data_IF_522718196160
#
_entry.id   IF_522718196160
#
_cell.length_a   1.000
_cell.length_b   1.000
_cell.length_c   1.000
_cell.angle_alpha   90.00
_cell.angle_beta   90.00
_cell.angle_gamma   90.00
#
_symmetry.space_group_name_H-M   'P 1'
#
loop_
_entity.id
_entity.type
_entity.pdbx_description
1 polymer ?
#
# COMPACT_ATOMS: atom_id res chain seq x y z
N UNK A 1 38.92 -17.34 -2.05
CA UNK A 1 40.16 -16.34 -1.33
C UNK A 1 39.43 -15.34 -0.76
N UNK A 2 39.25 -15.18 0.54
CA UNK A 2 38.95 -13.72 1.39
C UNK A 2 40.24 -12.96 1.75
N UNK A 3 39.68 -11.62 2.17
CA UNK A 3 40.56 -10.88 2.66
C UNK A 3 40.39 -10.44 3.65
N UNK A 4 41.50 -9.90 4.73
CA UNK A 4 41.06 -8.63 5.86
C UNK A 4 42.08 -7.81 5.42
N UNK A 5 41.51 -6.00 6.34
CA UNK A 5 42.55 -4.79 6.20
C UNK A 5 42.60 -4.92 7.49
N UNK A 6 44.24 -4.69 7.12
CA UNK A 6 44.66 -4.29 8.65
C UNK A 6 44.79 -2.51 8.54
N UNK A 7 44.52 -1.91 9.29
CA UNK A 7 44.40 -0.20 9.30
C UNK A 7 45.85 0.08 10.02
N UNK A 8 46.57 -0.37 10.76
CA UNK A 8 47.53 0.05 11.16
C UNK A 8 48.67 -0.28 10.25
N UNK A 9 48.71 -1.20 9.30
CA UNK A 9 49.74 -1.22 8.55
C UNK A 9 49.40 -0.83 6.81
N UNK A 10 47.72 -0.45 7.06
CA UNK A 10 47.77 -0.08 5.43
C UNK A 10 47.85 -1.15 4.34
N UNK A 11 47.76 -2.59 4.85
CA UNK A 11 47.91 -3.67 4.47
C UNK A 11 46.39 -4.67 4.06
N UNK A 12 46.27 -5.05 3.30
CA UNK A 12 45.23 -6.49 2.75
C UNK A 12 46.49 -7.86 3.12
N UNK A 13 45.80 -8.52 3.57
CA UNK A 13 45.90 -10.00 3.78
C UNK A 13 45.18 -11.23 3.10
N UNK A 14 45.23 -11.87 2.48
CA UNK A 14 45.10 -12.76 1.23
C UNK A 14 44.67 -13.99 1.63
N UNK A 15 44.08 -14.67 1.98
CA UNK A 15 43.58 -15.93 2.65
C UNK A 15 42.81 -16.54 1.54
N UNK A 16 43.04 -18.29 2.12
CA UNK A 16 42.25 -19.07 1.64
C UNK A 16 40.93 -18.98 1.92
N UNK A 17 40.66 -18.73 3.04
CA UNK A 17 39.41 -18.10 4.28
C UNK A 17 40.31 -17.41 5.15
N UNK A 18 39.22 -16.08 6.02
CA UNK A 18 39.82 -15.26 7.04
C UNK A 18 38.67 -16.09 7.76
N UNK A 19 39.62 -16.66 8.83
CA UNK A 19 38.98 -17.17 10.49
C UNK A 19 40.55 -17.09 11.27
N UNK A 20 39.59 -16.61 12.11
CA UNK A 20 40.51 -16.44 13.67
C UNK A 20 39.74 -16.93 14.78
N UNK A 21 40.30 -18.29 15.28
CA UNK A 21 39.78 -19.08 16.32
C UNK A 21 39.66 -18.01 17.96
N UNK A 22 38.71 -17.97 18.23
CA UNK A 22 38.04 -16.89 19.71
C UNK A 22 38.57 -17.78 20.53
N UNK A 23 38.93 -16.78 21.79
CA UNK A 23 39.02 -17.45 22.81
C UNK A 23 37.78 -17.30 23.78
N UNK A 24 36.78 -17.06 23.52
CA UNK A 24 35.60 -16.65 23.85
C UNK A 24 34.59 -17.85 22.99
N UNK A 25 33.14 -18.02 23.63
CA UNK A 25 32.18 -18.81 23.20
C UNK A 25 30.83 -18.01 23.28
N UNK A 26 30.07 -18.61 22.81
CA UNK A 26 28.46 -18.27 22.54
C UNK A 26 27.67 -19.09 23.21
N UNK A 27 27.01 -18.49 24.01
CA UNK A 27 25.93 -19.59 24.80
C UNK A 27 24.62 -19.04 25.60
N UNK A 28 23.80 -19.85 24.62
CA UNK A 28 22.03 -18.96 25.04
C UNK A 28 21.75 -19.21 26.85
N UNK A 29 21.55 -17.75 27.14
CA UNK A 29 21.31 -17.49 28.56
C UNK A 29 22.19 -17.26 29.38
N UNK A 30 23.34 -17.26 28.96
CA UNK A 30 24.73 -17.08 29.56
C UNK A 30 25.43 -15.22 28.67
N UNK A 31 25.80 -15.26 27.97
CA UNK A 31 26.05 -14.12 26.98
C UNK A 31 25.82 -13.59 25.94
N UNK A 32 24.56 -14.76 25.12
CA UNK A 32 23.85 -14.32 24.21
C UNK A 32 22.95 -14.42 24.26
N UNK A 33 21.73 -13.99 23.78
CA UNK A 33 20.34 -13.87 23.78
C UNK A 33 19.94 -13.59 22.23
N UNK A 34 18.33 -14.24 22.39
CA UNK A 34 17.53 -13.94 20.76
C UNK A 34 18.18 -14.96 19.84
N UNK A 35 18.62 -15.92 20.09
CA UNK A 35 19.09 -16.59 18.87
C UNK A 35 17.68 -17.38 17.76
N UNK A 36 18.30 -16.67 16.32
CA UNK A 36 17.42 -16.97 15.47
C UNK A 36 17.95 -17.67 14.44
N UNK A 37 17.68 -19.11 13.80
CA UNK A 37 18.34 -19.83 13.04
C UNK A 37 17.44 -19.62 12.11
N UNK A 38 17.76 -19.27 10.72
CA UNK A 38 17.21 -19.32 9.30
C UNK A 38 17.73 -20.05 8.52
N UNK A 39 17.00 -21.06 8.11
CA UNK A 39 17.44 -22.40 7.18
C UNK A 39 16.44 -21.68 5.56
N UNK A 40 17.46 -21.93 4.42
CA UNK A 40 17.38 -21.89 2.93
C UNK A 40 17.93 -22.95 2.37
N UNK A 41 16.97 -23.54 1.97
CA UNK A 41 17.00 -24.82 1.23
C UNK A 41 16.73 -24.48 -0.21
N UNK A 42 16.21 -23.75 -1.12
CA UNK A 42 15.59 -23.04 -2.41
C UNK A 42 17.04 -23.76 -3.07
N UNK A 43 18.02 -23.73 -2.64
CA UNK A 43 19.14 -23.88 -4.34
C UNK A 43 19.85 -25.37 -3.13
N UNK A 44 19.06 -25.87 -2.40
CA UNK A 44 19.80 -27.38 -1.71
C UNK A 44 19.81 -28.16 -2.69
N UNK A 45 20.94 -28.71 -2.95
CA UNK A 45 21.45 -30.05 -3.87
C UNK A 45 21.70 -30.94 -3.45
N UNK A 46 22.02 -32.11 -3.57
CA UNK A 46 22.55 -33.66 -2.92
C UNK A 46 22.96 -34.64 -4.25
N UNK A 47 23.39 -34.01 -5.33
CA UNK A 47 23.81 -34.46 -6.44
C UNK A 47 24.52 -33.14 -7.41
N UNK A 48 25.56 -33.17 -8.69
CA UNK A 48 26.31 -32.69 -9.46
C UNK A 48 27.12 -33.53 -10.18
N UNK A 49 26.72 -33.17 -11.68
CA UNK A 49 27.74 -33.52 -12.56
C UNK A 49 28.87 -32.54 -12.60
N UNK A 50 29.93 -32.43 -13.39
CA UNK A 50 31.07 -32.10 -13.58
C UNK A 50 31.51 -32.12 -14.77
N UNK A 51 32.07 -31.29 -15.87
CA UNK A 51 33.08 -31.06 -17.00
C UNK A 51 33.54 -30.51 -16.89
N UNK A 52 34.92 -31.22 -17.40
CA UNK A 52 36.13 -30.30 -17.74
C UNK A 52 37.22 -31.04 -18.50
N UNK A 53 38.23 -30.32 -19.01
CA UNK A 53 38.92 -30.47 -20.05
C UNK A 53 38.62 -30.39 -21.55
N UNK A 54 38.07 -29.44 -21.69
CA UNK A 54 37.54 -29.17 -22.85
C UNK A 54 38.15 -27.71 -23.71
N UNK A 55 38.18 -27.79 -25.03
CA UNK A 55 39.02 -26.23 -25.46
C UNK A 55 37.64 -25.24 -25.22
N UNK A 56 37.70 -23.68 -25.31
CA UNK A 56 36.82 -22.48 -25.17
C UNK A 56 35.91 -22.98 -26.44
N UNK A 57 34.92 -22.85 -26.32
CA UNK A 57 34.06 -23.04 -27.69
C UNK A 57 33.59 -24.33 -27.97
N UNK A 58 33.72 -25.36 -27.45
CA UNK A 58 33.60 -26.85 -28.06
C UNK A 58 32.35 -27.35 -27.64
N UNK A 59 31.24 -28.32 -27.89
CA UNK A 59 30.22 -28.89 -27.24
C UNK A 59 30.72 -29.74 -25.82
N UNK A 60 29.76 -29.70 -24.80
CA UNK A 60 30.02 -30.16 -23.43
C UNK A 60 30.02 -31.80 -23.65
N UNK A 61 30.06 -32.64 -24.83
CA UNK A 61 29.81 -33.92 -25.20
C UNK A 61 32.32 -34.48 -25.43
N UNK A 62 32.57 -33.10 -25.78
CA UNK A 62 33.69 -32.91 -25.81
C UNK A 62 34.78 -33.00 -24.78
N UNK A 63 34.01 -32.84 -23.38
CA UNK A 63 34.78 -33.00 -22.13
C UNK A 63 35.55 -34.32 -22.13
N UNK A 64 36.97 -34.18 -21.88
CA UNK A 64 37.63 -34.85 -21.11
C UNK A 64 37.29 -35.88 -19.82
N UNK A 65 36.61 -34.87 -18.87
CA UNK A 65 36.46 -35.03 -17.70
C UNK A 65 35.28 -34.97 -17.20
N UNK A 66 34.71 -36.03 -17.14
CA UNK A 66 33.18 -36.30 -16.65
C UNK A 66 33.50 -36.96 -15.20
N UNK A 67 32.73 -35.63 -14.33
CA UNK A 67 32.29 -36.62 -13.00
C UNK A 67 30.87 -36.48 -12.45
N UNK A 68 30.64 -36.97 -11.31
CA UNK A 68 29.61 -37.22 -10.47
C UNK A 68 29.76 -37.12 -9.19
N UNK A 69 29.57 -36.34 -8.48
CA UNK A 69 29.23 -36.18 -7.05
C UNK A 69 28.09 -36.30 -6.46
N UNK A 70 27.92 -37.17 -5.48
CA UNK A 70 26.38 -37.22 -4.50
C UNK A 70 26.48 -37.30 -3.35
N UNK A 71 26.24 -36.48 -2.60
CA UNK A 71 26.45 -36.35 -1.05
C UNK A 71 25.78 -37.53 -0.44
N UNK A 72 26.53 -38.24 0.62
CA UNK A 72 25.46 -38.96 1.42
C UNK A 72 24.14 -38.45 1.91
N UNK A 73 23.62 -37.52 2.69
CA UNK A 73 22.77 -36.73 2.73
C UNK A 73 22.02 -37.49 1.44
N UNK A 74 21.92 -37.61 0.26
CA UNK A 74 20.80 -38.47 -1.06
C UNK A 74 20.20 -39.15 -0.28
N UNK A 75 20.46 -40.79 0.58
CA UNK A 75 20.21 -41.42 0.62
C UNK A 75 19.02 -41.43 1.34
N UNK A 76 18.70 -40.43 2.46
CA UNK A 76 18.27 -39.76 3.29
C UNK A 76 17.00 -38.55 2.95
N UNK A 77 17.34 -37.74 2.49
CA UNK A 77 16.53 -36.52 1.47
C UNK A 77 16.20 -36.47 -0.18
N UNK A 78 16.56 -37.88 -0.41
CA UNK A 78 16.41 -37.86 -2.20
C UNK A 78 17.54 -37.05 -2.45
N UNK A 79 17.38 -36.99 -3.84
CA UNK A 79 18.32 -36.80 -4.85
C UNK A 79 17.99 -35.56 -5.62
N UNK A 80 18.52 -34.12 -5.62
CA UNK A 80 18.41 -33.22 -5.63
C UNK A 80 19.36 -32.63 -6.65
N UNK A 81 19.15 -32.36 -8.20
CA UNK A 81 20.53 -31.95 -9.39
C UNK A 81 20.61 -30.72 -9.16
N UNK A 82 22.04 -30.61 -8.88
CA UNK A 82 22.60 -29.07 -8.87
C UNK A 82 22.67 -28.71 -10.96
N UNK A 83 22.97 -27.32 -10.62
CA UNK A 83 23.70 -27.61 -11.94
C UNK A 83 24.61 -27.95 -12.47
N UNK A 84 24.93 -28.21 -13.75
CA UNK A 84 26.47 -28.91 -13.76
C UNK A 84 27.40 -27.99 -14.37
N UNK A 85 28.67 -28.10 -13.57
CA UNK A 85 29.69 -27.40 -13.76
C UNK A 85 30.56 -27.57 -15.07
N UNK A 86 30.44 -26.06 -15.63
CA UNK A 86 31.20 -26.52 -17.11
C UNK A 86 32.44 -25.66 -17.31
N UNK A 87 33.55 -26.28 -17.03
CA UNK A 87 35.00 -25.43 -17.03
C UNK A 87 36.13 -26.09 -17.40
N UNK A 88 36.40 -25.69 -18.89
CA UNK A 88 36.65 -26.83 -19.89
C UNK A 88 38.88 -26.74 -19.53
N UNK A 89 38.33 -25.60 -18.27
CA UNK A 89 40.15 -25.29 -18.38
C UNK A 89 40.89 -25.97 -17.12
N UNK A 90 39.77 -26.69 -16.32
CA UNK A 90 40.04 -27.53 -15.41
C UNK A 90 40.22 -28.42 -16.05
N UNK A 91 41.72 -29.31 -15.80
CA UNK A 91 42.45 -30.64 -16.11
C UNK A 91 42.76 -31.68 -15.16
N UNK A 92 42.37 -31.04 -14.13
CA UNK A 92 42.92 -32.08 -12.66
C UNK A 92 41.53 -32.45 -12.00
N UNK A 93 41.05 -33.90 -11.95
CA UNK A 93 39.81 -34.49 -11.28
C UNK A 93 39.89 -33.85 -9.63
N UNK A 94 40.95 -33.96 -9.12
CA UNK A 94 40.59 -33.28 -7.85
C UNK A 94 40.06 -32.09 -7.91
N UNK A 95 40.83 -31.60 -8.80
CA UNK A 95 40.27 -29.94 -9.00
C UNK A 95 38.94 -30.02 -9.14
N UNK A 96 38.30 -30.67 -10.29
CA UNK A 96 36.87 -30.60 -10.43
C UNK A 96 35.66 -30.97 -9.19
N UNK A 97 36.44 -32.36 -8.53
CA UNK A 97 35.41 -32.81 -7.57
C UNK A 97 35.69 -31.97 -6.12
N UNK A 98 36.66 -31.26 -6.06
CA UNK A 98 36.49 -30.22 -4.74
C UNK A 98 35.59 -29.07 -5.13
N UNK A 99 35.60 -28.67 -6.62
CA UNK A 99 34.61 -27.48 -6.97
C UNK A 99 33.28 -28.60 -6.53
N UNK A 100 32.99 -29.24 -7.58
CA UNK A 100 31.83 -29.86 -6.87
C UNK A 100 30.97 -29.90 -5.96
N UNK A 101 32.09 -30.54 -5.12
CA UNK A 101 31.52 -30.39 -3.53
C UNK A 101 31.46 -29.56 -2.66
N UNK A 102 32.01 -28.32 -3.21
CA UNK A 102 32.38 -27.10 -2.69
C UNK A 102 30.86 -26.85 -2.92
N UNK A 103 29.92 -26.99 -4.23
CA UNK A 103 28.68 -26.40 -4.60
C UNK A 103 27.56 -27.01 -3.95
N UNK A 104 28.21 -28.48 -3.97
CA UNK A 104 26.28 -29.46 -2.99
C UNK A 104 26.79 -28.76 -1.52
N UNK A 105 27.94 -28.53 -0.93
CA UNK A 105 28.69 -28.64 0.70
C UNK A 105 27.82 -27.30 0.92
N UNK A 106 27.62 -26.06 -0.32
CA UNK A 106 27.62 -24.75 0.23
C UNK A 106 25.87 -24.25 0.03
N UNK A 107 25.38 -25.37 -0.97
CA UNK A 107 23.93 -25.48 -1.36
C UNK A 107 22.88 -24.70 -0.37
N UNK A 108 22.96 -25.46 0.90
CA UNK A 108 21.94 -25.14 2.09
C UNK A 108 23.08 -24.28 2.78
N UNK A 109 21.85 -23.29 3.01
CA UNK A 109 22.04 -21.55 3.33
C UNK A 109 21.69 -21.60 5.23
N UNK A 110 22.44 -21.78 5.65
CA UNK A 110 22.20 -21.88 7.61
C UNK A 110 22.86 -20.16 8.24
N UNK A 111 21.92 -19.16 8.62
CA UNK A 111 21.98 -18.29 9.17
C UNK A 111 21.92 -18.16 10.37
N UNK A 112 22.62 -17.79 11.72
CA UNK A 112 22.16 -17.83 12.69
C UNK A 112 22.34 -16.25 13.64
N UNK A 113 21.17 -15.61 13.48
CA UNK A 113 21.39 -14.53 14.15
C UNK A 113 20.94 -14.55 16.02
N UNK A 114 21.93 -13.39 16.40
CA UNK A 114 21.68 -13.54 18.10
C UNK A 114 22.23 -12.38 18.30
N UNK A 115 22.33 -12.06 19.84
CA UNK A 115 22.24 -10.97 20.41
C UNK A 115 23.51 -11.43 21.39
N UNK A 116 24.66 -10.58 20.83
CA UNK A 116 26.09 -10.65 21.92
C UNK A 116 25.44 -9.92 22.88
N UNK A 117 25.97 -9.93 24.18
CA UNK A 117 26.40 -9.67 25.09
C UNK A 117 27.12 -8.66 25.29
N UNK A 118 27.95 -7.70 25.54
CA UNK A 118 29.34 -7.45 26.26
C UNK A 118 28.88 -7.80 27.81
N UNK A 119 29.62 -8.67 28.27
CA UNK A 119 29.56 -8.90 30.11
C UNK A 119 31.15 -8.57 30.58
N UNK A 120 30.86 -6.76 31.09
CA UNK A 120 31.96 -6.51 31.71
C UNK A 120 32.27 -7.00 33.53
N UNK A 121 32.83 -8.01 33.13
CA UNK A 121 33.52 -9.11 34.15
C UNK A 121 35.05 -9.74 33.93
N UNK A 122 35.10 -9.95 35.42
CA UNK A 122 36.75 -10.70 34.81
C UNK A 122 37.27 -11.55 33.99
N UNK A 123 35.92 -12.47 33.98
CA UNK A 123 36.14 -13.59 32.58
C UNK A 123 36.07 -13.05 31.31
N UNK A 124 34.63 -12.04 30.97
CA UNK A 124 34.64 -12.05 29.83
C UNK A 124 34.68 -10.57 29.29
N UNK A 125 35.92 -10.11 29.75
CA UNK A 125 36.23 -8.57 29.36
C UNK A 125 36.45 -8.64 28.13
N UNK A 126 37.13 -9.43 27.43
CA UNK A 126 38.02 -9.24 26.44
C UNK A 126 37.38 -9.97 25.19
N UNK A 127 35.74 -10.70 25.38
CA UNK A 127 34.68 -11.47 24.58
C UNK A 127 34.33 -10.33 23.70
N UNK A 128 34.44 -10.10 22.60
CA UNK A 128 34.27 -8.55 22.16
C UNK A 128 34.40 -9.71 20.45
N UNK A 129 33.19 -9.50 19.83
CA UNK A 129 32.79 -10.10 18.78
C UNK A 129 33.57 -9.40 17.14
N UNK A 130 33.82 -9.81 16.12
CA UNK A 130 34.85 -9.65 14.94
C UNK A 130 34.50 -10.52 14.14
N UNK A 131 34.36 -9.65 12.84
CA UNK A 131 33.93 -10.43 11.71
C UNK A 131 35.33 -11.53 11.44
N UNK A 132 34.93 -12.65 11.06
CA UNK A 132 35.99 -13.94 10.76
C UNK A 132 36.32 -14.55 11.93
N UNK A 133 35.77 -14.21 13.28
CA UNK A 133 36.26 -15.11 14.37
C UNK A 133 35.12 -16.35 14.13
N UNK A 134 35.72 -17.53 14.25
CA UNK A 134 35.15 -18.99 14.45
C UNK A 134 34.94 -19.28 16.31
N UNK A 135 33.75 -19.09 16.30
CA UNK A 135 32.96 -19.63 18.12
C UNK A 135 32.60 -20.46 17.93
N UNK A 136 32.70 -21.20 19.44
CA UNK A 136 32.12 -22.36 19.78
C UNK A 136 30.52 -21.85 20.44
N UNK A 137 29.23 -22.69 19.72
CA UNK A 137 28.09 -21.91 19.97
C UNK A 137 27.37 -22.64 20.76
N UNK A 138 26.65 -22.95 21.66
CA UNK A 138 25.75 -24.03 22.44
C UNK A 138 24.53 -23.06 22.50
N UNK A 139 23.36 -23.34 22.00
CA UNK A 139 22.35 -23.50 22.37
C UNK A 139 21.63 -24.95 22.46
N UNK A 140 20.64 -25.28 23.79
CA UNK A 140 20.12 -25.99 23.98
C UNK A 140 18.88 -26.51 23.22
N UNK A 141 17.79 -25.19 22.82
CA UNK A 141 16.63 -25.41 22.16
C UNK A 141 16.41 -25.18 20.63
N UNK A 142 17.80 -25.14 19.81
CA UNK A 142 17.87 -25.39 18.90
C UNK A 142 19.03 -26.28 18.52
N UNK A 143 19.27 -27.22 19.43
CA UNK A 143 20.33 -28.06 19.09
C UNK A 143 21.49 -27.56 18.44
N UNK A 144 22.24 -26.44 18.86
CA UNK A 144 23.31 -26.00 18.13
C UNK A 144 24.31 -26.32 19.51
N UNK A 145 25.41 -27.28 18.59
CA UNK A 145 26.59 -27.66 19.24
C UNK A 145 27.97 -27.89 18.65
N UNK A 146 28.21 -26.18 17.99
CA UNK A 146 29.02 -26.48 16.70
C UNK A 146 30.30 -25.41 16.61
N UNK A 147 31.33 -25.27 16.09
CA UNK A 147 32.30 -23.98 15.83
C UNK A 147 31.79 -23.42 14.81
N UNK A 148 31.35 -22.04 14.80
CA UNK A 148 30.29 -21.38 13.48
C UNK A 148 31.09 -19.96 13.57
N UNK A 149 31.38 -19.94 12.69
CA UNK A 149 32.07 -18.49 11.82
C UNK A 149 31.09 -17.14 11.89
N UNK A 150 31.72 -15.80 12.11
CA UNK A 150 30.94 -14.98 12.09
C UNK A 150 31.44 -14.20 11.00
N UNK A 151 30.11 -14.06 10.48
CA UNK A 151 30.20 -13.03 9.14
C UNK A 151 29.30 -11.71 9.31
N UNK A 152 28.93 -11.40 10.42
CA UNK A 152 28.36 -9.73 10.68
C UNK A 152 27.94 -9.50 12.06
N UNK A 153 28.96 -8.39 12.56
CA UNK A 153 28.94 -7.90 13.87
C UNK A 153 28.26 -6.84 13.39
N UNK A 154 26.93 -6.17 14.10
CA UNK A 154 26.48 -4.81 14.49
C UNK A 154 26.99 -4.24 15.83
N UNK A 155 28.10 -3.38 16.19
CA UNK A 155 28.22 -3.20 17.48
C UNK A 155 27.60 -2.09 17.94
N UNK A 156 26.77 -1.84 18.99
CA UNK A 156 25.74 -0.55 19.34
C UNK A 156 26.15 -0.20 21.11
N UNK A 157 26.81 0.88 20.56
CA UNK A 157 27.52 1.82 21.63
C UNK A 157 26.88 3.04 22.41
N UNK A 158 27.16 3.06 24.13
CA UNK A 158 26.52 4.25 24.73
C UNK A 158 27.49 5.51 24.75
N UNK A 159 26.69 6.97 25.33
CA UNK A 159 27.05 7.23 24.88
C UNK A 159 28.69 7.69 25.76
N UNK A 160 29.42 6.80 26.30
CA UNK A 160 30.75 6.68 27.18
C UNK A 160 31.45 6.38 25.77
N UNK A 161 30.71 5.96 24.58
CA UNK A 161 31.31 5.03 23.35
C UNK A 161 31.86 3.25 24.10
N UNK A 162 31.37 2.54 24.88
CA UNK A 162 31.61 1.38 25.53
C UNK A 162 30.61 0.41 24.73
N UNK A 163 30.88 -0.42 24.51
CA UNK A 163 30.16 -1.38 23.75
C UNK A 163 28.92 -2.05 25.15
N UNK A 164 28.16 -2.02 24.59
CA UNK A 164 26.66 -2.38 25.16
C UNK A 164 26.34 -3.63 24.61
N UNK A 165 26.21 -4.35 23.37
CA UNK A 165 25.30 -4.58 22.33
C UNK A 165 26.08 -5.24 21.70
N UNK A 166 26.56 -6.10 21.01
CA UNK A 166 26.44 -6.53 19.56
C UNK A 166 25.17 -7.55 18.75
N UNK A 167 24.92 -7.53 17.28
CA UNK A 167 23.92 -8.00 16.77
C UNK A 167 24.91 -8.86 16.21
N UNK A 168 24.63 -10.34 16.27
CA UNK A 168 25.76 -11.09 15.19
C UNK A 168 25.46 -11.89 14.51
N UNK A 169 25.78 -12.01 12.79
CA UNK A 169 25.47 -12.91 12.60
C UNK A 169 26.51 -14.00 12.09
N UNK A 170 26.01 -15.30 12.04
CA UNK A 170 27.34 -16.23 11.78
C UNK A 170 26.61 -17.50 11.10
N UNK A 171 27.43 -18.41 10.52
CA UNK A 171 26.90 -18.51 8.86
C UNK A 171 27.27 -18.11 7.88
N UNK A 172 26.37 -18.66 6.92
CA UNK A 172 25.84 -17.52 5.88
C UNK A 172 25.16 -16.63 6.18
N UNK A 173 25.42 -15.27 5.64
CA UNK A 173 24.70 -13.87 5.99
C UNK A 173 23.35 -14.17 5.70
N UNK A 174 21.96 -13.35 5.91
CA UNK A 174 20.44 -14.04 6.05
C UNK A 174 20.06 -13.60 4.65
N UNK A 175 19.41 -14.20 4.13
CA UNK A 175 18.64 -14.77 3.02
C UNK A 175 18.12 -12.87 2.44
N UNK A 176 17.55 -12.36 3.49
CA UNK A 176 17.24 -10.85 2.72
C UNK A 176 18.77 -9.88 2.29
N UNK A 177 19.59 -10.20 2.56
CA UNK A 177 20.97 -9.84 2.38
C UNK A 177 21.44 -10.24 1.51
N UNK A 178 21.37 -11.49 1.55
CA UNK A 178 22.27 -12.25 0.02
C UNK A 178 21.60 -11.85 -1.06
N UNK A 179 19.83 -11.59 -0.90
CA UNK A 179 19.28 -11.66 -2.06
C UNK A 179 19.23 -9.96 -2.28
N UNK A 180 19.24 -9.14 -1.49
CA UNK A 180 19.89 -7.58 -1.85
C UNK A 180 21.23 -7.73 -2.59
N UNK A 181 22.30 -8.25 -2.05
CA UNK A 181 23.40 -8.39 -2.92
C UNK A 181 23.46 -8.72 -4.31
N UNK A 182 22.47 -10.29 -4.54
CA UNK A 182 22.81 -10.64 -6.07
C UNK A 182 22.21 -9.34 -6.42
N UNK A 183 21.27 -8.80 -6.16
CA UNK A 183 20.37 -7.78 -7.37
C UNK A 183 21.48 -6.61 -7.46
N UNK A 184 21.53 -6.28 -6.49
CA UNK A 184 23.02 -4.69 -6.48
C UNK A 184 24.18 -5.58 -7.32
N UNK A 185 24.50 -6.68 -7.29
CA UNK A 185 25.81 -7.42 -8.65
C UNK A 185 24.66 -7.26 -9.89
N UNK A 186 23.68 -7.96 -9.95
CA UNK A 186 23.37 -7.83 -11.25
C UNK A 186 23.07 -6.35 -11.79
N UNK A 187 22.56 -5.42 -10.98
CA UNK A 187 22.82 -3.89 -11.06
C UNK A 187 24.13 -3.49 -11.81
N UNK A 188 24.98 -3.61 -11.10
CA UNK A 188 26.33 -2.99 -11.45
C UNK A 188 27.06 -3.56 -12.61
N UNK A 189 26.53 -4.96 -12.72
CA UNK A 189 27.04 -5.98 -13.98
C UNK A 189 26.33 -5.21 -15.45
N UNK A 190 25.20 -4.55 -15.28
CA UNK A 190 24.34 -4.39 -16.38
C UNK A 190 24.88 -2.49 -16.48
N UNK A 191 25.44 -2.12 -15.37
CA UNK A 191 25.91 -1.01 -15.83
C UNK A 191 27.47 -0.91 -16.51
N UNK A 192 27.92 -2.19 -16.24
CA UNK A 192 29.26 -1.75 -16.75
C UNK A 192 29.30 -2.52 -18.33
N UNK A 193 28.13 -3.21 -18.30
CA UNK A 193 27.86 -3.65 -19.91
C UNK A 193 27.18 -2.52 -20.76
N UNK A 194 26.46 -1.66 -20.18
CA UNK A 194 26.28 -0.06 -20.53
C UNK A 194 27.63 0.77 -21.16
N UNK A 195 28.23 0.89 -19.99
CA UNK A 195 29.27 1.61 -20.16
C UNK A 195 30.95 0.87 -21.20
N UNK A 196 30.46 -0.44 -21.54
CA UNK A 196 30.99 -1.25 -22.24
C UNK A 196 30.82 -1.01 -23.58
N UNK A 197 29.45 -0.82 -23.76
CA UNK A 197 28.70 -0.73 -25.26
C UNK A 197 28.90 0.85 -25.92
N UNK A 198 28.56 1.92 -24.66
CA UNK A 198 28.79 3.27 -25.02
C UNK A 198 30.30 3.64 -25.32
N UNK A 199 31.40 2.58 -24.64
CA UNK A 199 33.03 2.61 -25.28
C UNK A 199 33.39 1.56 -26.56
N UNK A 200 32.69 0.55 -26.59
CA UNK A 200 32.84 0.01 -27.94
C UNK A 200 31.98 0.05 -29.09
N UNK A 201 32.46 0.59 -30.41
CA UNK A 201 32.26 0.71 -31.73
C UNK A 201 31.41 -0.71 -31.87
N UNK A 202 30.38 -1.18 -31.43
CA UNK A 202 29.52 -2.40 -32.17
C UNK A 202 28.87 -1.92 -32.84
N UNK A 203 28.46 -2.69 -34.40
CA UNK A 203 28.05 -2.63 -35.52
C UNK A 203 26.48 -2.47 -35.01
N UNK A 204 26.01 -1.46 -36.55
CA UNK A 204 24.65 -0.76 -36.15
C UNK A 204 23.23 -1.84 -36.39
N UNK A 205 23.26 -2.85 -35.92
CA UNK A 205 22.12 -3.38 -36.47
C UNK A 205 21.09 -3.53 -35.44
N UNK A 206 21.61 -4.47 -34.49
CA UNK A 206 20.72 -4.65 -33.55
C UNK A 206 21.01 -4.00 -32.13
N UNK A 207 21.75 -2.88 -32.14
CA UNK A 207 21.86 -1.90 -30.89
C UNK A 207 20.66 -1.11 -30.61
N UNK A 208 20.08 -0.97 -31.15
CA UNK A 208 19.08 0.09 -31.67
C UNK A 208 18.08 -0.88 -30.62
N UNK A 209 17.52 -1.93 -30.51
CA UNK A 209 16.67 -2.61 -29.71
C UNK A 209 17.32 -3.18 -28.27
N UNK A 210 18.89 -3.78 -28.11
CA UNK A 210 18.97 -3.66 -26.97
C UNK A 210 19.15 -1.93 -26.24
N UNK A 211 19.48 -0.84 -26.70
CA UNK A 211 19.13 0.58 -26.16
C UNK A 211 18.10 1.19 -26.12
N UNK A 212 17.11 0.48 -26.53
CA UNK A 212 15.50 0.59 -26.47
C UNK A 212 14.65 -0.33 -24.88
N UNK A 213 15.69 -1.81 -25.02
CA UNK A 213 14.91 -2.08 -24.22
C UNK A 213 16.04 -2.20 -22.62
N UNK A 214 16.89 -1.12 -22.58
CA UNK A 214 18.36 -1.11 -21.47
C UNK A 214 17.40 0.27 -20.99
N UNK A 215 17.08 1.53 -21.77
CA UNK A 215 16.26 2.50 -21.08
C UNK A 215 14.87 1.96 -20.78
N UNK A 216 14.10 1.29 -21.65
CA UNK A 216 12.61 0.16 -20.88
C UNK A 216 13.42 0.02 -19.19
N UNK A 217 14.36 -0.81 -19.07
CA UNK A 217 15.18 -1.41 -18.03
C UNK A 217 15.47 -0.26 -17.15
N UNK A 218 15.89 0.38 -16.99
CA UNK A 218 16.58 1.68 -16.48
C UNK A 218 14.96 2.39 -15.94
N UNK A 219 14.25 2.71 -16.83
CA UNK A 219 13.04 3.35 -16.22
C UNK A 219 11.90 2.00 -15.51
N UNK A 220 11.78 1.12 -15.66
CA UNK A 220 11.87 -0.18 -14.74
C UNK A 220 12.88 0.20 -13.37
N UNK A 221 13.88 -0.07 -13.28
CA UNK A 221 14.88 0.05 -12.12
C UNK A 221 14.63 1.41 -11.28
N UNK A 222 13.90 2.39 -12.06
CA UNK A 222 14.09 4.05 -11.35
C UNK A 222 12.60 3.28 -10.80
N UNK A 223 11.50 3.24 -11.93
CA UNK A 223 10.15 3.05 -11.24
C UNK A 223 9.62 1.78 -9.91
N UNK A 224 10.85 0.84 -9.61
CA UNK A 224 10.73 -0.10 -9.05
C UNK A 224 11.99 -0.51 -8.02
N UNK A 225 11.81 0.16 -6.83
CA UNK A 225 13.19 -0.44 -5.86
C UNK A 225 12.81 -0.40 -4.51
N UNK A 226 13.22 -1.53 -4.05
CA UNK A 226 13.20 -2.59 -3.03
C UNK A 226 13.95 -2.19 -1.67
N UNK A 227 13.35 -1.87 -0.73
CA UNK A 227 13.88 -1.62 0.43
C UNK A 227 13.23 -1.91 2.17
N UNK A 228 13.53 -1.26 3.37
CA UNK A 228 12.97 -1.53 4.31
C UNK A 228 11.31 -1.52 4.25
N UNK A 229 11.22 0.09 4.13
CA UNK A 229 9.64 -0.27 3.46
C UNK A 229 8.92 -0.85 3.14
N UNK A 230 9.69 -1.67 1.78
CA UNK A 230 9.13 -2.96 0.75
C UNK A 230 9.27 -2.13 -0.08
N UNK A 231 8.28 -2.92 -1.32
CA UNK A 231 8.59 -2.34 -2.84
C UNK A 231 8.16 -0.90 -2.79
N UNK A 232 9.05 -0.28 -3.73
CA UNK A 232 8.16 1.47 -3.57
C UNK A 232 8.53 1.67 -5.14
N UNK A 233 7.61 1.96 -5.74
CA UNK A 233 7.21 2.82 -6.99
C UNK A 233 8.07 4.25 -6.71
N UNK A 234 9.17 4.45 -7.68
CA UNK A 234 9.40 5.91 -7.46
C UNK A 234 9.29 7.16 -8.83
N UNK A 235 8.90 7.78 -8.52
CA UNK A 235 8.83 8.87 -9.63
C UNK A 235 9.35 10.38 -9.11
N UNK A 236 10.75 11.02 -9.06
CA UNK A 236 11.20 11.64 -8.49
C UNK A 236 10.65 12.14 -7.57
N UNK A 237 10.17 12.72 -6.54
CA UNK A 237 10.07 12.89 -4.71
C UNK A 237 8.65 11.87 -4.81
N UNK A 238 8.05 11.25 -6.02
CA UNK A 238 6.71 10.78 -5.51
C UNK A 238 6.91 9.46 -5.27
N UNK A 239 6.38 8.53 -4.15
CA UNK A 239 6.45 7.05 -3.82
C UNK A 239 5.52 7.07 -3.69
N UNK A 240 5.11 5.31 -4.19
CA UNK A 240 3.94 4.23 -4.23
C UNK A 240 4.28 3.34 -3.16
N UNK A 241 4.59 2.88 -1.93
CA UNK A 241 5.28 1.59 -1.23
C UNK A 241 4.32 0.69 -0.99
N UNK A 242 4.81 -0.42 -1.45
CA UNK A 242 3.85 -1.75 -1.01
C UNK A 242 4.43 -2.21 0.11
N UNK A 243 4.06 -2.36 1.55
CA UNK A 243 4.83 -2.54 2.84
C UNK A 243 4.13 -3.81 3.53
N UNK A 244 4.10 -4.40 4.35
CA UNK A 244 3.36 -5.26 4.92
C UNK A 244 2.39 -4.30 6.16
N UNK A 245 2.78 -3.26 6.13
CA UNK A 245 1.09 -2.75 6.61
C UNK A 245 0.29 -1.80 5.80
N UNK A 246 0.22 -2.28 4.36
CA UNK A 246 -0.51 -2.33 3.20
C UNK A 246 0.30 -1.31 1.99
N UNK A 247 -0.30 -0.32 1.96
CA UNK A 247 -0.20 0.78 -0.21
C UNK A 247 -0.10 1.97 1.11
N UNK A 248 1.23 3.16 1.19
CA UNK A 248 1.64 4.23 1.30
C UNK A 248 1.75 5.13 0.16
N UNK A 249 1.77 5.68 0.04
CA UNK A 249 2.25 6.98 -0.59
C UNK A 249 3.19 8.36 -0.20
N UNK A 250 4.35 8.84 -0.92
CA UNK A 250 4.74 10.17 -0.32
C UNK A 250 4.94 10.76 -1.41
N UNK A 251 5.15 12.31 -1.30
CA UNK A 251 5.21 13.26 -2.00
C UNK A 251 6.66 14.28 -1.91
N UNK A 252 7.57 13.44 -1.05
CA UNK A 252 8.58 14.35 -0.31
C UNK A 252 10.12 13.49 -0.24
N UNK A 253 9.81 12.46 -1.36
CA UNK A 253 10.71 11.06 -0.93
C UNK A 253 10.97 10.15 -0.06
N UNK A 254 9.98 10.62 0.65
CA UNK A 254 9.58 9.44 1.65
C UNK A 254 9.84 9.93 3.11
N UNK A 255 9.91 11.08 2.89
CA UNK A 255 10.02 11.46 4.77
C UNK A 255 8.19 11.47 5.26
N UNK A 256 7.73 11.79 4.53
CA UNK A 256 6.13 11.51 4.94
C UNK A 256 5.77 10.74 4.33
N UNK A 257 4.75 9.36 4.74
CA UNK A 257 4.54 8.39 4.31
C UNK A 257 2.68 8.53 4.64
N UNK A 258 2.22 8.86 3.66
CA UNK A 258 0.44 8.79 4.01
C UNK A 258 0.03 7.03 3.81
N UNK A 259 -0.44 6.52 4.66
CA UNK A 259 -1.07 5.32 4.44
C UNK A 259 -2.45 5.49 3.43
N UNK A 260 -2.42 4.60 2.32
CA UNK A 260 -3.10 4.70 1.19
C UNK A 260 -4.43 3.73 1.03
N UNK A 261 -4.04 2.69 1.70
CA UNK A 261 -5.03 1.58 1.73
C UNK A 261 -4.15 0.18 3.06
N UNK A 262 -4.86 -0.13 3.82
CA UNK A 262 -4.84 -0.97 4.90
C UNK A 262 -6.21 -2.09 5.23
N UNK A 263 -6.23 -2.84 5.89
CA UNK A 263 -6.60 -3.28 6.12
C UNK A 263 -8.02 -3.10 6.62
N UNK A 264 -8.06 -1.93 6.98
CA UNK A 264 -9.20 -1.48 7.46
C UNK A 264 -10.06 -0.67 6.03
N UNK A 265 -9.35 -0.70 5.11
CA UNK A 265 -9.97 -0.05 3.75
C UNK A 265 -9.00 1.65 3.05
N UNK A 266 -9.69 1.52 2.16
CA UNK A 266 -8.87 3.16 1.59
C UNK A 266 -8.95 4.14 2.48
N UNK A 267 -8.09 4.91 2.45
CA UNK A 267 -7.69 5.95 2.87
C UNK A 267 -8.68 7.15 2.33
N UNK A 268 -9.58 7.71 2.84
CA UNK A 268 -10.56 8.79 1.98
C UNK A 268 -10.00 10.25 1.60
N UNK A 269 -8.86 10.57 2.77
CA UNK A 269 -8.20 12.01 2.51
C UNK A 269 -7.73 11.68 1.08
N UNK A 270 -7.05 11.05 0.66
CA UNK A 270 -6.22 10.59 -0.38
C UNK A 270 -6.94 10.84 -1.30
N UNK A 271 -8.65 10.39 -1.53
CA UNK A 271 -9.47 10.49 -2.67
C UNK A 271 -9.69 11.90 -3.26
N UNK A 272 -9.19 12.25 -4.35
CA UNK A 272 -9.99 13.23 -5.14
C UNK A 272 -10.76 14.25 -5.04
N UNK A 273 -11.33 15.30 -4.30
CA UNK A 273 -12.91 15.11 -4.10
C UNK A 273 -13.55 16.45 -5.85
N UNK A 274 -14.39 16.02 -5.90
CA UNK A 274 -14.85 16.91 -7.28
C UNK A 274 -15.05 18.19 -6.78
N UNK A 275 -14.61 18.98 -7.83
CA UNK A 275 -15.08 20.62 -7.63
C UNK A 275 -15.90 21.06 -8.56
N UNK A 276 -15.99 22.36 -8.43
CA UNK A 276 -16.84 23.14 -9.70
C UNK A 276 -15.91 23.10 -11.26
N UNK A 277 -14.56 22.60 -10.28
CA UNK A 277 -13.78 23.07 -11.14
C UNK A 277 -12.80 22.03 -11.67
N UNK A 278 -12.70 21.07 -11.34
CA UNK A 278 -12.46 19.60 -11.41
C UNK A 278 -12.90 18.15 -10.61
N UNK A 279 -12.31 17.66 -11.77
CA UNK A 279 -13.14 16.10 -11.91
C UNK A 279 -12.36 15.43 -9.96
N UNK A 280 -13.20 14.58 -9.98
CA UNK A 280 -12.98 13.74 -9.01
C UNK A 280 -13.92 12.22 -9.06
N UNK A 281 -14.13 11.79 -7.87
CA UNK A 281 -14.92 10.61 -8.09
C UNK A 281 -16.39 10.46 -9.21
N UNK A 282 -16.57 11.83 -9.11
CA UNK A 282 -17.64 12.24 -10.32
C UNK A 282 -17.05 13.48 -11.60
N UNK A 283 -17.45 13.59 -12.60
CA UNK A 283 -17.02 14.49 -13.14
C UNK A 283 -17.51 16.61 -12.79
N UNK A 284 -16.18 16.88 -13.47
CA UNK A 284 -17.11 18.63 -12.77
C UNK A 284 -18.34 18.78 -12.95
N UNK A 285 -18.91 18.60 -14.22
CA UNK A 285 -20.08 18.45 -15.23
C UNK A 285 -21.30 18.08 -13.91
N UNK A 286 -21.14 16.60 -13.72
CA UNK A 286 -22.16 15.93 -12.31
C UNK A 286 -21.96 16.83 -11.26
N UNK A 287 -20.41 17.36 -10.79
CA UNK A 287 -20.57 17.92 -9.56
C UNK A 287 -21.36 19.37 -9.71
N UNK A 288 -21.07 19.92 -10.73
CA UNK A 288 -21.99 21.19 -11.09
C UNK A 288 -23.54 20.81 -10.92
N UNK A 289 -23.95 20.01 -11.48
CA UNK A 289 -25.38 19.65 -11.47
C UNK A 289 -25.93 19.13 -9.92
N UNK A 290 -25.10 18.20 -9.40
CA UNK A 290 -25.50 18.02 -8.00
C UNK A 290 -25.56 19.06 -7.30
N UNK A 291 -24.62 19.93 -7.23
CA UNK A 291 -24.66 21.25 -6.66
C UNK A 291 -25.88 21.75 -6.92
N UNK A 292 -26.22 22.67 -7.80
CA UNK A 292 -28.00 22.80 -8.48
C UNK A 292 -28.93 21.97 -8.09
N UNK A 293 -28.68 20.70 -7.60
CA UNK A 293 -29.62 20.18 -6.77
C UNK A 293 -29.35 20.35 -5.64
N UNK A 294 -28.29 20.32 -5.16
CA UNK A 294 -28.50 19.83 -3.22
C UNK A 294 -28.18 22.12 -3.03
N UNK A 295 -27.56 22.64 -4.20
CA UNK A 295 -27.85 24.32 -3.35
C UNK A 295 -28.63 25.10 -3.78
N UNK A 296 -29.96 24.26 -4.08
CA UNK A 296 -31.55 25.15 -3.60
C UNK A 296 -31.42 24.64 -2.24
N UNK A 297 -32.05 25.09 -1.46
CA UNK A 297 -33.05 24.95 -0.15
C UNK A 297 -34.49 24.40 -1.37
N UNK A 298 -34.81 22.91 -0.71
CA UNK A 298 -35.89 22.23 -0.57
C UNK A 298 -36.98 23.02 -1.66
N UNK A 299 -36.72 22.71 -3.17
CA UNK A 299 -38.31 23.02 -4.12
C UNK A 299 -39.17 24.09 -3.94
N UNK A 300 -39.01 24.98 -2.70
CA UNK A 300 -39.98 25.44 -2.38
C UNK A 300 -39.93 26.10 -1.08
N UNK A 301 -39.74 27.61 -1.92
CA UNK A 301 -39.57 28.80 -0.68
C UNK A 301 -40.35 29.10 0.26
N UNK A 302 -40.42 28.98 1.06
CA UNK A 302 -41.33 29.15 2.33
C UNK A 302 -41.39 30.56 2.32
N UNK A 303 -42.94 31.17 1.40
CA UNK A 303 -43.45 32.61 1.69
C UNK A 303 -44.19 32.95 3.06
N UNK A 304 -45.17 32.49 3.57
CA UNK A 304 -45.21 32.83 4.98
C UNK A 304 -46.00 31.23 5.59
N UNK A 305 -45.67 31.28 6.90
CA UNK A 305 -46.38 30.67 8.07
C UNK A 305 -47.00 31.18 8.80
N UNK A 306 -48.51 30.63 8.78
CA UNK A 306 -49.75 31.19 9.10
C UNK A 306 -50.25 30.42 10.13
N UNK A 307 -50.28 29.04 9.96
CA UNK A 307 -51.45 28.44 11.24
C UNK A 307 -52.94 28.82 11.08
N UNK A 308 -53.38 29.67 10.14
CA UNK A 308 -55.16 29.90 9.89
C UNK A 308 -55.80 29.08 9.65
N UNK A 309 -57.08 29.15 10.14
CA UNK A 309 -57.91 28.11 9.79
C UNK A 309 -58.80 29.36 8.99
N UNK A 310 -58.34 29.14 7.04
CA UNK A 310 -58.48 30.15 6.77
C UNK A 310 -60.23 30.24 6.59
N UNK A 311 -60.80 31.01 6.83
CA UNK A 311 -62.47 31.53 6.69
C UNK A 311 -62.66 33.28 5.86
N UNK A 312 -64.16 33.48 6.00
CA UNK A 312 -64.28 34.82 4.94
C UNK A 312 -63.74 36.73 5.07
N UNK A 313 -63.10 35.78 6.42
CA UNK A 313 -62.27 36.83 7.45
C UNK A 313 -61.28 37.00 7.27
N UNK A 314 -60.30 35.80 7.28
CA UNK A 314 -58.76 35.93 7.23
C UNK A 314 -58.23 35.92 5.55
N UNK A 315 -58.09 36.80 5.54
CA UNK A 315 -57.22 37.96 4.30
C UNK A 315 -55.64 38.13 4.23
N UNK A 316 -55.49 36.94 3.66
CA UNK A 316 -53.83 36.37 3.57
C UNK A 316 -53.18 37.25 2.30
N UNK A 317 -52.18 37.86 2.95
CA UNK A 317 -51.65 39.07 2.02
C UNK A 317 -50.11 38.45 1.76
N UNK A 318 -50.08 38.32 0.14
CA UNK A 318 -49.12 37.15 -0.20
C UNK A 318 -48.17 38.42 -0.63
N UNK A 319 -46.54 38.23 0.00
CA UNK A 319 -45.15 38.89 0.12
C UNK A 319 -44.81 39.06 -1.99
N UNK A 320 -45.46 38.73 -2.33
CA UNK A 320 -44.74 38.46 -3.83
C UNK A 320 -46.08 38.11 -4.53
N UNK A 321 -46.44 39.00 -6.14
CA UNK A 321 -47.49 38.54 -6.71
C UNK A 321 -47.57 37.39 -7.40
N UNK A 322 -47.97 36.36 -7.60
CA UNK A 322 -48.29 35.15 -7.96
C UNK A 322 -47.48 35.10 -9.42
N UNK A 323 -48.09 36.06 -10.23
CA UNK A 323 -47.47 36.75 -11.31
C UNK A 323 -46.14 36.21 -11.49
N UNK A 324 -45.97 36.80 -10.52
CA UNK A 324 -43.54 37.01 -10.80
C UNK A 324 -43.31 35.79 -9.78
N UNK A 325 -43.34 34.51 -9.67
CA UNK A 325 -43.59 33.19 -9.25
C UNK A 325 -42.81 32.60 -10.00
N UNK A 326 -41.74 31.35 -9.77
CA UNK A 326 -41.30 31.12 -11.02
C UNK A 326 -42.25 29.75 -11.62
N UNK A 327 -43.23 29.04 -11.00
CA UNK A 327 -44.18 28.48 -11.42
C UNK A 327 -45.47 28.68 -10.98
N UNK A 328 -45.83 28.67 -9.57
CA UNK A 328 -47.10 29.31 -8.68
C UNK A 328 -46.73 28.94 -7.55
N UNK A 329 -47.87 28.70 -6.63
CA UNK A 329 -48.09 28.91 -5.20
C UNK A 329 -48.10 27.04 -4.67
N UNK A 330 -47.58 26.88 -3.37
CA UNK A 330 -47.93 25.49 -2.70
C UNK A 330 -48.72 25.95 -1.59
N UNK A 331 -49.78 25.45 -1.45
CA UNK A 331 -50.79 25.41 -0.66
C UNK A 331 -50.60 24.05 0.82
N UNK A 332 -50.16 24.51 1.91
CA UNK A 332 -49.81 22.89 2.80
C UNK A 332 -50.81 23.35 4.30
N UNK A 333 -51.79 22.03 3.81
CA UNK A 333 -52.90 22.10 4.55
C UNK A 333 -52.68 21.03 5.70
N UNK A 334 -53.25 21.23 7.10
CA UNK A 334 -52.51 20.47 8.44
C UNK A 334 -53.82 20.07 8.39
N UNK A 335 -54.34 18.59 8.93
CA UNK A 335 -55.02 18.58 9.70
C UNK A 335 -55.06 17.82 11.06
N UNK A 336 -55.21 18.38 12.07
CA UNK A 336 -55.05 18.77 13.21
C UNK A 336 -55.06 17.60 13.79
N UNK A 337 -56.28 16.78 13.80
CA UNK A 337 -55.90 15.43 14.37
C UNK A 337 -54.75 14.17 14.25
N UNK A 338 -54.70 14.00 12.93
CA UNK A 338 -53.64 13.38 12.34
C UNK A 338 -52.38 13.48 12.35
N UNK A 339 -52.10 15.31 12.42
CA UNK A 339 -50.67 15.67 11.98
C UNK A 339 -50.30 15.51 10.44
N UNK A 340 -51.31 15.01 9.78
CA UNK A 340 -51.05 15.05 8.60
C UNK A 340 -50.66 16.16 7.10
N UNK A 341 -49.85 16.37 6.63
CA UNK A 341 -49.45 17.76 5.60
C UNK A 341 -50.06 17.17 4.44
N UNK A 342 -50.88 18.02 3.67
CA UNK A 342 -51.51 17.83 2.29
C UNK A 342 -51.06 19.25 1.68
N UNK A 343 -50.13 18.79 0.27
CA UNK A 343 -49.81 19.89 -0.51
C UNK A 343 -50.54 19.86 -1.38
N UNK A 344 -51.35 21.14 -2.13
CA UNK A 344 -51.93 21.37 -3.50
C UNK A 344 -51.23 22.62 -3.91
N UNK A 345 -50.69 22.55 -5.25
CA UNK A 345 -50.48 23.44 -6.08
C UNK A 345 -51.53 24.23 -7.54
N UNK A 346 -50.97 25.54 -7.32
CA UNK A 346 -51.61 26.96 -7.73
C UNK A 346 -51.19 27.54 -8.93
N UNK A 347 -51.05 27.06 -10.25
CA UNK A 347 -50.41 27.27 -11.07
C UNK A 347 -50.44 29.02 -11.46
N UNK A 348 -49.41 29.67 -11.75
CA UNK A 348 -49.38 31.01 -11.83
C UNK A 348 -50.25 30.75 -13.26
N UNK A 349 -49.82 30.32 -14.32
CA UNK A 349 -50.72 30.38 -15.38
C UNK A 349 -51.80 30.62 -15.05
N UNK A 350 -52.45 30.38 -14.04
CA UNK A 350 -53.96 30.76 -13.91
C UNK A 350 -54.30 32.41 -14.03
N UNK A 351 -53.32 32.81 -13.66
CA UNK A 351 -53.39 34.38 -13.26
C UNK A 351 -53.07 35.15 -14.53
N UNK A 352 -52.69 34.82 -15.74
CA UNK A 352 -52.78 35.64 -16.82
C UNK A 352 -53.92 36.50 -17.62
N UNK A 353 -54.97 35.77 -17.52
CA UNK A 353 -56.20 36.53 -17.94
C UNK A 353 -57.26 35.92 -16.83
N UNK A 354 -57.18 36.09 -15.53
CA UNK A 354 -58.16 36.13 -14.30
C UNK A 354 -57.23 36.80 -12.93
N UNK A 355 -58.30 37.78 -13.01
CA UNK A 355 -57.66 38.94 -11.67
C UNK A 355 -58.27 37.61 -10.17
N UNK A 356 -58.71 36.70 -9.99
CA UNK A 356 -59.90 35.93 -9.06
C UNK A 356 -59.64 34.64 -9.58
N UNK A 357 -59.64 33.67 -8.81
CA UNK A 357 -59.85 32.68 -8.98
C UNK A 357 -60.22 31.71 -7.90
N UNK A 358 -61.68 30.94 -7.92
CA UNK A 358 -61.94 30.03 -6.48
C UNK A 358 -61.39 28.59 -6.92
N UNK A 359 -60.78 28.27 -5.53
CA UNK A 359 -60.28 27.03 -6.12
C UNK A 359 -60.58 25.91 -4.90
N UNK A 360 -60.90 24.73 -4.87
CA UNK A 360 -61.30 23.92 -4.12
C UNK A 360 -60.42 22.84 -3.64
N UNK A 361 -60.22 22.49 -2.15
CA UNK A 361 -58.78 22.21 -1.92
C UNK A 361 -59.64 20.62 -0.93
N UNK A 362 -59.30 19.80 -1.88
CA UNK A 362 -59.54 18.29 -1.45
C UNK A 362 -58.69 17.63 -0.75
N UNK A 363 -58.91 17.47 0.96
CA UNK A 363 -58.15 17.35 1.75
C UNK A 363 -57.98 15.76 2.00
N UNK A 364 -57.33 14.71 1.88
CA UNK A 364 -57.25 13.63 2.37
C UNK A 364 -57.20 13.19 4.16
N UNK A 365 -58.26 12.76 4.34
CA UNK A 365 -58.04 12.69 5.85
C UNK A 365 -58.25 10.96 6.01
N UNK A 366 -58.33 9.89 5.56
CA UNK A 366 -58.21 8.22 5.68
C UNK A 366 -58.50 7.74 4.38
N UNK A 367 -58.77 6.38 4.18
CA UNK A 367 -59.54 5.74 3.14
C UNK A 367 -60.31 6.23 2.58
N UNK A 368 -60.85 6.62 1.74
CA UNK A 368 -62.36 7.55 0.58
C UNK A 368 -62.82 8.38 1.41
N UNK A 369 -61.97 9.26 2.59
CA UNK A 369 -62.69 10.55 3.39
C UNK A 369 -61.66 11.70 2.65
N UNK A 370 -62.67 12.76 2.29
CA UNK A 370 -61.83 13.85 2.14
C UNK A 370 -62.87 15.23 2.82
N UNK A 371 -61.82 16.26 3.29
CA UNK A 371 -61.91 17.22 3.56
C UNK A 371 -61.93 18.55 2.36
N UNK A 372 -63.37 18.99 2.00
CA UNK A 372 -63.02 20.08 0.75
C UNK A 372 -63.02 21.60 1.42
N UNK A 373 -61.88 22.35 1.59
CA UNK A 373 -61.68 23.56 1.49
C UNK A 373 -61.86 24.70 0.14
N UNK A 374 -62.26 25.81 0.68
CA UNK A 374 -62.16 26.69 -0.30
C UNK A 374 -61.60 27.76 -0.35
N UNK A 375 -60.77 28.28 -1.03
CA UNK A 375 -59.81 29.72 -1.33
C UNK A 375 -60.73 30.49 -2.55
N UNK A 376 -60.65 31.47 -2.35
CA UNK A 376 -60.67 32.73 -3.51
C UNK A 376 -58.97 33.38 -3.63
N UNK A 377 -58.52 32.91 -4.60
CA UNK A 377 -56.98 33.19 -4.62
C UNK A 377 -57.19 34.57 -5.42
N UNK A 378 -56.63 35.38 -5.54
CA UNK A 378 -56.16 36.92 -6.08
C UNK A 378 -54.70 36.92 -6.35
N UNK A 379 -53.99 37.55 -7.36
CA UNK A 379 -52.60 37.33 -7.61
C UNK A 379 -52.00 38.32 -6.67
N UNK A 380 -52.25 38.50 -5.54
CA UNK A 380 -51.75 39.35 -4.02
C UNK A 380 -51.97 38.65 -2.85
N UNK A 381 -53.24 38.25 -2.65
CA UNK A 381 -54.02 37.23 -1.76
C UNK A 381 -54.81 36.27 -1.69
N UNK A 382 -55.01 35.53 -1.02
CA UNK A 382 -55.81 34.17 -0.48
C UNK A 382 -56.61 34.57 0.86
N UNK A 383 -58.02 34.25 0.37
CA UNK A 383 -58.77 34.26 1.39
C UNK A 383 -59.91 33.23 1.22
N UNK A 384 -60.60 32.60 2.79
CA UNK A 384 -61.33 31.86 2.51
C UNK A 384 -63.02 32.06 2.42
N UNK A 385 -63.57 31.41 2.50
CA UNK A 385 -65.24 30.88 2.71
C UNK A 385 -65.63 31.10 4.36
N UNK A 386 -66.93 31.11 4.74
CA UNK A 386 -67.80 30.87 5.87
C UNK A 386 -67.26 28.93 6.40
N UNK A 387 -67.98 28.54 5.27
CA UNK A 387 -68.08 27.21 5.03
C UNK A 387 -66.58 26.42 5.49
N UNK A 388 -65.66 26.69 5.65
CA UNK A 388 -64.07 26.22 5.81
C UNK A 388 -64.34 26.73 7.80
N UNK A 389 -65.35 26.42 7.98
CA UNK A 389 -65.29 26.57 9.83
C UNK A 389 -66.78 25.57 10.18
N UNK A 390 -67.08 24.92 9.24
CA UNK A 390 -68.42 24.43 10.21
C UNK A 390 -67.75 22.58 10.71
N UNK A 391 -68.18 22.89 11.58
CA UNK A 391 -68.13 21.84 12.46
C UNK A 391 -68.97 20.29 12.44
N UNK A 392 -69.83 20.56 11.55
CA UNK A 392 -70.65 19.68 11.12
C UNK A 392 -70.08 18.74 10.18
N UNK A 393 -69.22 19.09 9.59
CA UNK A 393 -68.75 18.77 8.01
C UNK A 393 -67.27 18.67 8.25
N UNK A 394 -66.76 18.85 9.43
CA UNK A 394 -65.54 19.11 10.29
C UNK A 394 -64.38 20.02 9.62
N UNK A 395 -64.93 20.66 8.96
CA UNK A 395 -63.68 21.26 8.06
C UNK A 395 -62.89 22.48 8.94
N UNK A 396 -63.62 23.05 10.24
CA UNK A 396 -62.80 23.26 11.54
C UNK A 396 -61.03 22.40 11.35
N UNK A 397 -61.23 21.26 11.31
CA UNK A 397 -59.89 20.02 11.63
C UNK A 397 -58.71 20.34 10.85
N UNK A 398 -59.13 21.36 9.61
CA UNK A 398 -58.29 21.43 8.75
C UNK A 398 -57.22 22.76 8.86
N UNK A 399 -56.50 23.02 8.96
CA UNK A 399 -55.82 24.48 8.60
C UNK A 399 -55.01 24.84 7.49
N UNK A 400 -54.88 26.04 7.25
CA UNK A 400 -53.58 26.41 6.14
C UNK A 400 -52.40 26.41 7.36
N UNK A 401 -51.36 25.62 6.82
CA UNK A 401 -50.08 26.01 7.97
C UNK A 401 -49.26 26.48 7.20
N UNK A 402 -48.94 26.54 6.02
CA UNK A 402 -47.90 27.05 5.09
C UNK A 402 -48.22 27.36 3.65
N UNK A 403 -47.70 28.49 3.18
CA UNK A 403 -47.61 29.18 1.79
C UNK A 403 -45.96 28.68 0.94
N UNK A 404 -45.71 28.19 -0.18
CA UNK A 404 -44.19 28.06 -0.53
C UNK A 404 -44.52 28.55 -1.99
N UNK A 405 -43.31 28.93 -2.36
CA UNK A 405 -43.18 29.55 -3.83
C UNK A 405 -42.67 28.05 -4.52
N UNK A 406 -43.68 27.95 -5.39
CA UNK A 406 -42.60 26.78 -6.42
C UNK A 406 -42.15 27.04 -7.59
#
# INVERSE_FOLDING_TARGET
MEFYFNPNYQAFYINKRVEDVADYFIHNGMNALNFKLEEDANQFFTRIHGYGDFPENSAIRDAKLKLEYTHPLATTVGYFEAPAIKDGRVKDENVLLEKMKHVVDNSLKQSLTLDFLYLKNEYFNHAVAQVGDVVPVKDNALNIFDNIRIVEVKTVRDEQNVIVKQEVTLGDYKKRDRYRSQINNSISSIENVEKLATQQHVSNGDFGLLKLLLNQFSDVKQSLQFDSDGIQSVSGLNKVIFSKNGIAISRDGGNNKIKALTSEGINPDLIVKATHNQDGLMSKYDKKKLDLLFNKENTYLQIENLNVNLNQHDLIHLTKPISDLRNGLILVWKHLTTDTLNQQFISKKLFTNSEVIKCIHSIPIGQNQHINKTSIVSNQSIVGIDENENEEFNTDKVILQDIYEY
#
